data_IF_662687071301
#
_entry.id   IF_662687071301
#
_cell.length_a   1.000
_cell.length_b   1.000
_cell.length_c   1.000
_cell.angle_alpha   90.00
_cell.angle_beta   90.00
_cell.angle_gamma   90.00
#
_symmetry.space_group_name_H-M   'P 1'
#
loop_
_entity.id
_entity.type
_entity.pdbx_description
1 polymer ?
2 non-polymer ?
3 non-polymer ?
4 non-polymer ?
5 water ?
#
# COMPACT_ATOMS: atom_id res chain seq x y z
N UNK A 7 5.68 -30.54 -11.29
CA UNK A 7 4.73 -31.30 -10.47
C UNK A 7 3.28 -30.97 -10.84
N UNK A 8 3.09 -29.83 -11.51
CA UNK A 8 1.77 -29.42 -11.98
C UNK A 8 1.91 -28.72 -13.33
N UNK A 9 0.77 -28.44 -13.98
CA UNK A 9 0.76 -27.61 -15.18
C UNK A 9 -0.17 -26.42 -14.98
N UNK A 10 -0.03 -25.40 -15.82
CA UNK A 10 -0.94 -24.27 -15.77
C UNK A 10 -2.29 -24.66 -16.36
N UNK A 11 -3.38 -24.02 -15.89
CA UNK A 11 -4.69 -24.40 -16.41
C UNK A 11 -4.81 -24.08 -17.89
N UNK A 12 -5.58 -24.89 -18.60
CA UNK A 12 -5.73 -24.74 -20.05
C UNK A 12 -6.25 -23.34 -20.40
N UNK A 13 -7.21 -22.85 -19.61
CA UNK A 13 -7.83 -21.55 -19.88
C UNK A 13 -6.82 -20.42 -19.78
N UNK A 14 -5.89 -20.54 -18.83
CA UNK A 14 -4.80 -19.57 -18.69
C UNK A 14 -3.84 -19.65 -19.88
N UNK A 15 -3.39 -20.86 -20.19
CA UNK A 15 -2.44 -21.09 -21.27
C UNK A 15 -3.01 -20.63 -22.60
N UNK A 16 -4.34 -20.61 -22.70
CA UNK A 16 -5.00 -20.23 -23.94
C UNK A 16 -4.77 -18.76 -24.28
N UNK A 17 -4.65 -17.93 -23.25
CA UNK A 17 -4.54 -16.48 -23.43
C UNK A 17 -3.15 -15.94 -23.15
N UNK A 18 -2.36 -16.70 -22.40
CA UNK A 18 -1.07 -16.21 -21.93
C UNK A 18 0.05 -17.22 -22.10
N UNK A 19 1.27 -16.70 -22.23
CA UNK A 19 2.48 -17.52 -22.25
C UNK A 19 3.27 -17.25 -20.97
N UNK A 20 3.39 -18.26 -20.12
CA UNK A 20 4.03 -18.07 -18.82
C UNK A 20 5.56 -18.01 -18.92
N UNK A 21 6.17 -17.24 -18.03
CA UNK A 21 7.61 -17.03 -18.07
C UNK A 21 8.25 -17.08 -16.68
N UNK A 22 9.31 -16.29 -16.49
CA UNK A 22 10.11 -16.34 -15.27
C UNK A 22 9.38 -15.89 -14.01
N UNK A 23 9.89 -16.32 -12.87
CA UNK A 23 9.41 -15.86 -11.58
C UNK A 23 9.95 -14.46 -11.31
N UNK A 24 9.07 -13.57 -10.83
CA UNK A 24 9.49 -12.22 -10.48
C UNK A 24 9.65 -12.09 -8.96
N UNK A 25 8.74 -12.72 -8.23
CA UNK A 25 8.81 -12.78 -6.77
C UNK A 25 8.33 -14.10 -6.23
N UNK A 26 8.89 -14.53 -5.10
CA UNK A 26 8.52 -15.80 -4.48
C UNK A 26 8.30 -15.67 -2.97
N UNK A 30 2.55 -14.46 -2.21
CA UNK A 30 2.51 -15.80 -2.77
C UNK A 30 3.62 -16.02 -3.79
N UNK A 31 3.25 -16.10 -5.06
CA UNK A 31 4.24 -16.11 -6.12
C UNK A 31 3.78 -15.32 -7.34
N UNK A 32 4.71 -14.61 -7.96
CA UNK A 32 4.39 -13.76 -9.09
C UNK A 32 5.25 -14.12 -10.30
N UNK A 33 4.59 -14.34 -11.43
CA UNK A 33 5.31 -14.69 -12.66
C UNK A 33 5.06 -13.72 -13.80
N UNK A 34 6.12 -13.46 -14.57
CA UNK A 34 5.99 -12.71 -15.81
C UNK A 34 5.23 -13.54 -16.84
N UNK A 35 4.40 -12.89 -17.64
CA UNK A 35 3.66 -13.59 -18.68
C UNK A 35 3.42 -12.65 -19.84
N UNK A 36 3.06 -13.21 -20.99
CA UNK A 36 2.72 -12.41 -22.16
C UNK A 36 1.30 -12.69 -22.63
N UNK A 37 0.50 -11.64 -22.73
CA UNK A 37 -0.81 -11.79 -23.33
C UNK A 37 -0.61 -12.07 -24.83
N UNK A 38 -1.15 -13.19 -25.31
CA UNK A 38 -0.97 -13.58 -26.70
C UNK A 38 -1.55 -12.55 -27.68
N UNK A 39 -2.72 -12.01 -27.34
CA UNK A 39 -3.42 -11.11 -28.23
C UNK A 39 -2.63 -9.83 -28.51
N UNK A 40 -1.86 -9.38 -27.54
CA UNK A 40 -1.17 -8.10 -27.62
C UNK A 40 0.36 -8.25 -27.65
N UNK A 41 0.85 -9.40 -27.22
CA UNK A 41 2.29 -9.61 -27.03
C UNK A 41 2.85 -8.66 -25.97
N UNK A 42 1.97 -8.13 -25.14
CA UNK A 42 2.40 -7.23 -24.07
C UNK A 42 2.71 -8.03 -22.80
N UNK A 43 3.49 -7.45 -21.92
CA UNK A 43 3.87 -8.11 -20.68
C UNK A 43 2.81 -7.91 -19.61
N UNK A 44 2.64 -8.92 -18.77
CA UNK A 44 1.73 -8.84 -17.63
C UNK A 44 2.35 -9.56 -16.44
N UNK A 45 1.87 -9.25 -15.23
CA UNK A 45 2.30 -9.98 -14.04
C UNK A 45 1.15 -10.84 -13.55
N UNK A 46 1.42 -12.12 -13.32
CA UNK A 46 0.38 -13.04 -12.85
C UNK A 46 0.68 -13.53 -11.45
N UNK A 47 -0.14 -13.14 -10.48
CA UNK A 47 0.03 -13.63 -9.11
C UNK A 47 -0.68 -14.96 -8.91
N UNK A 48 0.07 -15.92 -8.36
CA UNK A 48 -0.46 -17.26 -8.13
C UNK A 48 -0.67 -17.52 -6.63
N UNK A 49 -1.93 -17.72 -6.26
CA UNK A 49 -2.29 -17.99 -4.87
C UNK A 49 -2.86 -19.40 -4.75
N UNK A 50 -2.18 -20.26 -4.00
CA UNK A 50 -2.59 -21.66 -3.89
C UNK A 50 -3.84 -21.86 -3.03
N UNK A 51 -4.56 -22.94 -3.30
CA UNK A 51 -5.77 -23.27 -2.55
C UNK A 51 -5.46 -24.22 -1.39
N UNK A 64 -8.83 -19.73 2.03
CA UNK A 64 -8.22 -19.11 0.84
C UNK A 64 -9.22 -18.30 0.01
N UNK A 65 -10.26 -18.96 -0.50
CA UNK A 65 -11.29 -18.28 -1.29
C UNK A 65 -11.70 -16.95 -0.67
N UNK A 66 -11.71 -16.90 0.66
CA UNK A 66 -12.07 -15.70 1.39
C UNK A 66 -11.23 -14.50 0.94
N UNK A 67 -9.97 -14.49 1.35
CA UNK A 67 -9.07 -13.38 1.03
C UNK A 67 -9.05 -13.01 -0.46
N UNK A 68 -9.39 -13.95 -1.32
CA UNK A 68 -9.27 -13.74 -2.76
C UNK A 68 -10.53 -13.14 -3.38
N UNK A 69 -11.69 -13.67 -3.00
CA UNK A 69 -12.96 -13.14 -3.52
C UNK A 69 -13.03 -11.64 -3.31
N UNK A 70 -12.48 -11.16 -2.21
CA UNK A 70 -12.57 -9.74 -1.89
C UNK A 70 -11.43 -8.94 -2.51
N UNK A 71 -10.27 -9.55 -2.69
CA UNK A 71 -9.19 -8.86 -3.39
C UNK A 71 -9.60 -8.58 -4.83
N UNK A 72 -10.23 -9.57 -5.45
CA UNK A 72 -10.79 -9.42 -6.79
C UNK A 72 -11.90 -8.38 -6.80
N UNK A 73 -12.84 -8.52 -5.87
CA UNK A 73 -13.97 -7.61 -5.76
C UNK A 73 -13.48 -6.17 -5.66
N UNK A 74 -12.38 -5.97 -4.93
CA UNK A 74 -11.86 -4.63 -4.71
C UNK A 74 -11.12 -4.11 -5.94
N UNK A 75 -10.22 -4.93 -6.47
CA UNK A 75 -9.43 -4.55 -7.63
C UNK A 75 -10.29 -4.11 -8.81
N UNK A 76 -11.43 -4.77 -8.97
CA UNK A 76 -12.32 -4.47 -10.10
C UNK A 76 -13.04 -3.13 -9.94
N UNK A 77 -13.30 -2.74 -8.70
CA UNK A 77 -14.08 -1.53 -8.44
C UNK A 77 -13.21 -0.27 -8.39
N UNK A 78 -11.97 -0.42 -7.96
CA UNK A 78 -11.06 0.71 -7.80
C UNK A 78 -10.49 1.21 -9.12
N UNK A 79 -10.20 2.51 -9.17
CA UNK A 79 -9.63 3.12 -10.36
C UNK A 79 -8.82 4.36 -10.00
N UNK A 80 -7.52 4.16 -9.84
CA UNK A 80 -6.60 5.23 -9.46
C UNK A 80 -5.20 4.92 -10.01
N UNK A 81 -4.48 5.96 -10.43
CA UNK A 81 -3.15 5.80 -11.05
C UNK A 81 -2.16 5.05 -10.17
N UNK A 82 -2.26 5.22 -8.85
CA UNK A 82 -1.31 4.60 -7.93
C UNK A 82 -1.89 3.36 -7.24
N UNK A 83 -2.89 2.75 -7.87
CA UNK A 83 -3.41 1.47 -7.42
C UNK A 83 -3.41 0.50 -8.59
N UNK A 84 -2.77 -0.65 -8.41
CA UNK A 84 -2.65 -1.62 -9.51
C UNK A 84 -4.01 -2.14 -10.00
N UNK A 85 -4.08 -2.43 -11.30
CA UNK A 85 -5.32 -2.88 -11.90
C UNK A 85 -5.28 -4.35 -12.28
N UNK A 86 -6.41 -5.03 -12.10
CA UNK A 86 -6.52 -6.42 -12.48
C UNK A 86 -6.96 -6.50 -13.94
N UNK A 87 -6.37 -7.42 -14.70
CA UNK A 87 -6.67 -7.58 -16.12
C UNK A 87 -7.44 -8.86 -16.40
N UNK A 88 -7.34 -9.82 -15.48
CA UNK A 88 -7.97 -11.12 -15.68
C UNK A 88 -7.88 -11.99 -14.43
N UNK A 89 -8.71 -13.01 -14.36
CA UNK A 89 -8.70 -13.89 -13.19
C UNK A 89 -9.04 -15.33 -13.58
N UNK A 90 -8.28 -16.27 -13.02
CA UNK A 90 -8.56 -17.68 -13.25
C UNK A 90 -8.69 -18.44 -11.93
N UNK A 91 -9.84 -19.06 -11.74
CA UNK A 91 -10.13 -19.83 -10.55
C UNK A 91 -10.05 -21.31 -10.92
N UNK A 92 -8.88 -21.91 -10.69
CA UNK A 92 -8.65 -23.29 -11.09
C UNK A 92 -8.05 -24.11 -9.96
N UNK A 93 -7.15 -25.03 -10.32
CA UNK A 93 -6.46 -25.85 -9.33
C UNK A 93 -5.83 -24.91 -8.30
N UNK A 94 -5.45 -23.73 -8.77
CA UNK A 94 -5.04 -22.61 -7.91
C UNK A 94 -5.71 -21.33 -8.40
N UNK A 95 -5.47 -20.24 -7.68
CA UNK A 95 -5.98 -18.93 -8.09
C UNK A 95 -4.94 -18.18 -8.89
N UNK A 96 -5.32 -17.69 -10.06
CA UNK A 96 -4.43 -16.87 -10.87
C UNK A 96 -5.02 -15.47 -11.09
N UNK A 97 -4.31 -14.46 -10.59
CA UNK A 97 -4.75 -13.08 -10.75
C UNK A 97 -3.82 -12.33 -11.69
N UNK A 98 -4.36 -11.89 -12.82
CA UNK A 98 -3.59 -11.24 -13.87
C UNK A 98 -3.58 -9.73 -13.69
N UNK A 99 -2.39 -9.16 -13.49
CA UNK A 99 -2.25 -7.74 -13.17
C UNK A 99 -1.30 -7.03 -14.12
N UNK A 100 -1.31 -5.70 -14.06
CA UNK A 100 -0.34 -4.89 -14.78
C UNK A 100 1.06 -5.24 -14.31
N UNK A 101 2.02 -5.23 -15.22
CA UNK A 101 3.41 -5.45 -14.84
C UNK A 101 4.10 -4.15 -14.45
N UNK A 102 4.63 -4.10 -13.23
CA UNK A 102 5.44 -2.98 -12.77
C UNK A 102 6.91 -3.34 -12.91
N UNK A 103 7.57 -2.71 -13.87
CA UNK A 103 8.93 -3.08 -14.25
C UNK A 103 10.00 -2.69 -13.22
N UNK A 104 9.64 -1.78 -12.31
CA UNK A 104 10.56 -1.36 -11.27
C UNK A 104 10.70 -2.38 -10.15
N UNK A 105 9.72 -3.28 -10.07
CA UNK A 105 9.71 -4.27 -9.02
C UNK A 105 9.25 -3.66 -7.70
N UNK A 106 9.59 -4.31 -6.61
CA UNK A 106 9.14 -3.89 -5.29
C UNK A 106 10.03 -2.82 -4.66
N UNK A 107 9.40 -1.86 -4.00
CA UNK A 107 10.09 -0.84 -3.25
C UNK A 107 11.02 -1.47 -2.24
N UNK A 108 10.62 -2.65 -1.75
CA UNK A 108 11.43 -3.37 -0.77
C UNK A 108 12.89 -3.51 -1.19
N UNK A 109 13.11 -3.87 -2.45
CA UNK A 109 14.47 -4.11 -2.93
C UNK A 109 15.28 -2.82 -3.06
N UNK A 110 14.61 -1.69 -2.85
CA UNK A 110 15.29 -0.40 -2.88
C UNK A 110 15.82 -0.01 -1.51
N UNK A 111 15.39 -0.73 -0.48
CA UNK A 111 15.68 -0.32 0.90
C UNK A 111 16.25 -1.44 1.79
N UNK A 112 16.32 -2.65 1.26
CA UNK A 112 16.84 -3.78 2.04
C UNK A 112 18.33 -3.62 2.30
N UNK A 113 18.74 -3.84 3.53
CA UNK A 113 20.15 -3.75 3.88
C UNK A 113 20.66 -2.33 3.93
N UNK A 114 19.90 -1.45 4.58
CA UNK A 114 20.35 -0.10 4.88
C UNK A 114 20.57 0.82 3.68
N UNK A 115 20.22 0.35 2.48
CA UNK A 115 20.20 1.22 1.33
C UNK A 115 19.18 2.31 1.60
N UNK A 116 19.54 3.57 1.32
CA UNK A 116 18.63 4.67 1.61
C UNK A 116 18.38 5.55 0.39
N UNK A 117 17.11 5.80 0.11
CA UNK A 117 16.70 6.68 -0.96
C UNK A 117 17.00 8.14 -0.62
N UNK A 118 17.32 8.95 -1.62
CA UNK A 118 17.53 10.38 -1.37
C UNK A 118 16.19 11.05 -1.10
N UNK A 119 16.20 12.02 -0.17
CA UNK A 119 14.96 12.57 0.33
C UNK A 119 13.95 12.95 -0.76
N UNK A 120 14.45 13.57 -1.82
CA UNK A 120 13.58 14.06 -2.89
C UNK A 120 12.69 12.96 -3.47
N UNK A 121 13.24 11.76 -3.60
CA UNK A 121 12.48 10.66 -4.18
C UNK A 121 11.68 9.90 -3.13
N UNK A 122 12.07 10.01 -1.86
CA UNK A 122 11.22 9.52 -0.79
C UNK A 122 9.94 10.33 -0.88
N UNK A 123 10.10 11.64 -1.08
CA UNK A 123 8.96 12.54 -1.15
C UNK A 123 8.07 12.15 -2.30
N UNK A 124 8.66 12.02 -3.49
CA UNK A 124 7.90 11.65 -4.67
C UNK A 124 7.09 10.36 -4.48
N UNK A 125 7.74 9.34 -3.93
CA UNK A 125 7.08 8.06 -3.69
C UNK A 125 5.99 8.16 -2.62
N UNK A 126 6.32 8.85 -1.53
CA UNK A 126 5.38 8.92 -0.42
C UNK A 126 4.13 9.69 -0.80
N UNK A 127 4.32 10.78 -1.54
CA UNK A 127 3.20 11.55 -2.07
C UNK A 127 2.20 10.65 -2.79
N UNK A 128 2.72 9.78 -3.66
CA UNK A 128 1.85 8.86 -4.38
C UNK A 128 1.17 7.87 -3.42
N UNK A 129 1.94 7.32 -2.48
CA UNK A 129 1.39 6.40 -1.50
C UNK A 129 0.24 7.08 -0.75
N UNK A 130 0.41 8.36 -0.45
CA UNK A 130 -0.62 9.12 0.26
C UNK A 130 -1.88 9.24 -0.59
N UNK A 131 -1.70 9.60 -1.86
CA UNK A 131 -2.82 9.70 -2.79
C UNK A 131 -3.55 8.37 -2.87
N UNK A 132 -2.78 7.29 -2.97
CA UNK A 132 -3.36 5.95 -3.08
C UNK A 132 -4.20 5.61 -1.86
N UNK A 133 -3.59 5.70 -0.68
CA UNK A 133 -4.29 5.35 0.55
C UNK A 133 -5.43 6.34 0.84
N UNK A 134 -5.26 7.58 0.41
CA UNK A 134 -6.33 8.55 0.60
C UNK A 134 -7.55 8.08 -0.21
N UNK A 135 -7.28 7.63 -1.42
CA UNK A 135 -8.31 7.16 -2.32
C UNK A 135 -9.03 5.94 -1.73
N UNK A 136 -8.25 5.00 -1.21
CA UNK A 136 -8.80 3.84 -0.54
C UNK A 136 -9.77 4.26 0.55
N UNK A 137 -9.31 5.14 1.43
CA UNK A 137 -10.16 5.55 2.55
C UNK A 137 -11.41 6.28 2.08
N UNK A 138 -11.26 7.16 1.09
CA UNK A 138 -12.41 7.82 0.48
C UNK A 138 -13.45 6.79 0.04
N UNK A 139 -12.98 5.62 -0.38
CA UNK A 139 -13.83 4.57 -0.91
C UNK A 139 -14.21 3.48 0.09
N UNK A 140 -14.01 3.74 1.38
CA UNK A 140 -14.33 2.78 2.43
C UNK A 140 -13.50 1.50 2.42
N UNK A 141 -12.26 1.60 1.95
CA UNK A 141 -11.34 0.46 1.94
C UNK A 141 -10.17 0.72 2.86
N UNK A 142 -9.83 -0.29 3.66
CA UNK A 142 -8.63 -0.25 4.49
C UNK A 142 -7.69 -1.37 4.04
N UNK A 143 -6.49 -1.00 3.58
CA UNK A 143 -5.59 -2.00 3.02
C UNK A 143 -5.09 -3.02 4.01
N UNK A 144 -4.62 -2.54 5.15
CA UNK A 144 -4.30 -3.38 6.31
C UNK A 144 -2.97 -4.15 6.21
N UNK A 145 -2.27 -4.03 5.09
CA UNK A 145 -1.01 -4.76 4.91
C UNK A 145 0.09 -3.96 4.22
N UNK A 146 0.19 -2.67 4.51
CA UNK A 146 1.13 -1.81 3.82
C UNK A 146 2.57 -2.12 4.24
N UNK A 147 3.37 -2.51 3.26
CA UNK A 147 4.78 -2.83 3.45
C UNK A 147 5.51 -2.42 2.18
N UNK A 148 6.83 -2.22 2.26
CA UNK A 148 7.64 -1.95 1.07
C UNK A 148 7.44 -2.99 -0.04
N UNK A 149 7.19 -4.24 0.33
CA UNK A 149 6.99 -5.28 -0.67
C UNK A 149 5.62 -5.23 -1.37
N UNK A 150 4.73 -4.36 -0.88
CA UNK A 150 3.44 -4.13 -1.54
C UNK A 150 3.37 -2.80 -2.28
N UNK A 151 4.50 -2.10 -2.31
CA UNK A 151 4.65 -0.91 -3.14
C UNK A 151 5.52 -1.22 -4.35
N UNK A 152 4.96 -1.04 -5.55
CA UNK A 152 5.65 -1.41 -6.79
C UNK A 152 6.05 -0.17 -7.58
N UNK A 153 7.24 -0.22 -8.17
CA UNK A 153 7.76 0.87 -8.99
C UNK A 153 7.50 0.62 -10.48
N UNK A 154 7.08 1.66 -11.20
CA UNK A 154 6.69 1.50 -12.60
C UNK A 154 7.86 1.31 -13.57
N UNK A 155 9.07 1.60 -13.12
CA UNK A 155 10.23 1.49 -13.99
C UNK A 155 11.54 1.40 -13.22
N UNK A 156 12.64 1.25 -13.95
CA UNK A 156 13.96 1.14 -13.33
C UNK A 156 14.55 2.53 -13.06
N UNK A 157 13.89 3.55 -13.58
CA UNK A 157 14.24 4.94 -13.25
C UNK A 157 13.86 5.14 -11.78
N UNK A 158 14.51 6.09 -11.13
CA UNK A 158 14.14 6.39 -9.75
C UNK A 158 13.09 7.48 -9.70
N UNK A 159 12.86 8.14 -10.84
CA UNK A 159 11.71 9.01 -11.00
C UNK A 159 10.64 8.22 -11.75
N UNK A 160 9.78 7.56 -11.01
CA UNK A 160 8.75 6.73 -11.62
C UNK A 160 7.43 6.79 -10.87
N UNK A 161 6.40 6.18 -11.45
CA UNK A 161 5.14 6.05 -10.76
C UNK A 161 5.21 4.84 -9.87
N UNK A 162 4.52 4.89 -8.74
CA UNK A 162 4.38 3.72 -7.89
C UNK A 162 2.91 3.31 -7.79
N UNK A 163 2.66 2.04 -7.54
CA UNK A 163 1.30 1.57 -7.34
C UNK A 163 1.25 0.69 -6.11
N UNK A 164 0.13 0.76 -5.40
CA UNK A 164 -0.13 -0.11 -4.26
C UNK A 164 -0.74 -1.41 -4.75
N UNK A 165 -0.37 -2.52 -4.12
CA UNK A 165 -0.92 -3.82 -4.47
C UNK A 165 -1.19 -4.69 -3.23
N UNK A 166 -1.79 -5.86 -3.46
CA UNK A 166 -2.04 -6.88 -2.43
C UNK A 166 -3.16 -6.51 -1.47
N UNK A 167 -4.39 -6.76 -1.89
CA UNK A 167 -5.56 -6.42 -1.08
C UNK A 167 -6.17 -7.64 -0.40
N UNK A 168 -5.37 -8.69 -0.26
CA UNK A 168 -5.80 -9.92 0.39
C UNK A 168 -6.26 -9.75 1.83
N UNK A 169 -5.68 -8.80 2.54
CA UNK A 169 -6.01 -8.59 3.95
C UNK A 169 -6.88 -7.37 4.18
N UNK A 170 -7.37 -6.77 3.10
CA UNK A 170 -8.17 -5.55 3.17
C UNK A 170 -9.51 -5.76 3.84
N UNK A 171 -10.01 -4.68 4.45
CA UNK A 171 -11.34 -4.67 5.05
C UNK A 171 -12.21 -3.66 4.30
N UNK A 172 -13.45 -4.04 4.03
CA UNK A 172 -14.41 -3.15 3.41
C UNK A 172 -15.35 -2.59 4.47
N UNK A 173 -15.39 -1.27 4.58
CA UNK A 173 -16.21 -0.56 5.55
C UNK A 173 -17.68 -0.48 5.15
N UNK A 174 -18.54 -0.46 6.16
CA UNK A 174 -19.96 -0.20 5.98
C UNK A 174 -20.73 -0.93 7.05
N UNK A 175 -22.04 -0.72 7.10
CA UNK A 175 -22.87 -1.47 8.03
C UNK A 175 -22.35 -1.29 9.44
N UNK A 176 -22.13 -2.42 10.11
CA UNK A 176 -21.60 -2.45 11.47
C UNK A 176 -22.73 -2.67 12.45
N UNK A 177 -22.51 -3.58 13.39
CA UNK A 177 -23.48 -3.87 14.42
C UNK A 177 -23.72 -2.64 15.28
N UNK A 178 -22.65 -1.93 15.58
CA UNK A 178 -22.70 -0.82 16.51
C UNK A 178 -23.68 0.26 16.08
N UNK A 179 -23.68 0.60 14.79
CA UNK A 179 -24.59 1.63 14.30
C UNK A 179 -26.02 1.16 14.47
N UNK A 180 -26.24 -0.12 14.19
CA UNK A 180 -27.55 -0.74 14.36
C UNK A 180 -27.90 -0.92 15.83
N UNK A 181 -26.90 -1.24 16.65
CA UNK A 181 -27.11 -1.40 18.08
C UNK A 181 -27.48 -0.07 18.73
N UNK A 182 -26.79 1.00 18.34
CA UNK A 182 -27.04 2.31 18.91
C UNK A 182 -28.45 2.81 18.64
N UNK A 183 -29.04 2.32 17.56
CA UNK A 183 -30.39 2.74 17.18
C UNK A 183 -31.41 2.26 18.20
N UNK A 184 -31.09 1.20 18.92
CA UNK A 184 -31.98 0.67 19.94
C UNK A 184 -31.68 1.18 21.34
N UNK A 185 -32.48 0.73 22.31
CA UNK A 185 -32.21 1.02 23.72
C UNK A 185 -31.13 0.07 24.22
N UNK A 186 -30.26 0.55 25.12
CA UNK A 186 -29.17 -0.28 25.63
C UNK A 186 -29.47 -0.91 26.98
N UNK A 187 -30.76 -1.09 27.30
CA UNK A 187 -31.13 -1.71 28.56
C UNK A 187 -30.30 -2.96 28.85
N UNK A 188 -30.09 -3.79 27.83
CA UNK A 188 -29.37 -5.06 27.99
C UNK A 188 -27.96 -4.99 27.39
N UNK A 189 -27.61 -3.83 26.86
CA UNK A 189 -26.33 -3.66 26.18
C UNK A 189 -25.17 -3.64 27.19
N UNK A 190 -24.14 -4.42 26.89
CA UNK A 190 -22.98 -4.54 27.78
C UNK A 190 -22.07 -3.32 27.68
N UNK A 191 -21.39 -3.00 28.80
CA UNK A 191 -20.52 -1.83 28.97
C UNK A 191 -19.40 -1.73 27.95
N UNK A 192 -18.64 -2.81 27.76
CA UNK A 192 -17.51 -2.76 26.84
C UNK A 192 -17.91 -2.25 25.46
N UNK A 193 -19.17 -2.49 25.08
CA UNK A 193 -19.63 -2.09 23.76
C UNK A 193 -19.82 -0.58 23.71
N UNK A 194 -20.37 -0.02 24.78
CA UNK A 194 -20.56 1.42 24.86
C UNK A 194 -19.23 2.14 24.90
N UNK A 195 -18.25 1.55 25.57
CA UNK A 195 -16.92 2.11 25.64
C UNK A 195 -16.26 2.13 24.26
N UNK A 196 -16.55 1.11 23.46
CA UNK A 196 -15.95 0.98 22.14
C UNK A 196 -16.44 2.07 21.18
N UNK A 197 -17.49 2.77 21.56
CA UNK A 197 -18.04 3.83 20.72
C UNK A 197 -17.04 4.97 20.52
N UNK A 198 -16.24 5.25 21.55
CA UNK A 198 -15.29 6.35 21.49
C UNK A 198 -14.29 6.26 20.35
N UNK A 199 -13.81 5.05 20.07
CA UNK A 199 -12.76 4.84 19.09
C UNK A 199 -13.29 4.24 17.79
N UNK A 200 -14.57 3.90 17.78
CA UNK A 200 -15.16 3.26 16.61
C UNK A 200 -15.00 4.13 15.38
N UNK A 201 -14.64 3.52 14.26
CA UNK A 201 -14.56 4.23 13.00
C UNK A 201 -13.19 4.77 12.66
N UNK A 202 -12.19 4.38 13.44
CA UNK A 202 -10.80 4.80 13.20
C UNK A 202 -9.87 3.65 12.82
N UNK A 203 -10.43 2.55 12.32
CA UNK A 203 -9.64 1.43 11.84
C UNK A 203 -8.65 1.86 10.75
N UNK A 204 -9.10 2.77 9.90
CA UNK A 204 -8.31 3.25 8.77
C UNK A 204 -6.96 3.82 9.21
N UNK A 205 -6.88 4.27 10.46
CA UNK A 205 -5.65 4.86 10.98
C UNK A 205 -4.47 3.89 10.95
N UNK A 206 -4.75 2.59 10.95
CA UNK A 206 -3.67 1.60 10.95
C UNK A 206 -2.81 1.69 9.68
N UNK A 207 -3.44 2.02 8.55
CA UNK A 207 -2.72 2.28 7.30
C UNK A 207 -1.81 3.50 7.43
N UNK A 208 -2.31 4.53 8.09
CA UNK A 208 -1.48 5.71 8.31
C UNK A 208 -0.29 5.40 9.20
N UNK A 209 -0.48 4.51 10.17
CA UNK A 209 0.65 4.06 10.98
C UNK A 209 1.70 3.36 10.09
N UNK A 210 1.25 2.41 9.29
CA UNK A 210 2.12 1.69 8.37
C UNK A 210 2.87 2.63 7.44
N UNK A 211 2.16 3.61 6.89
CA UNK A 211 2.79 4.62 6.04
C UNK A 211 3.94 5.28 6.78
N UNK A 212 3.73 5.53 8.08
CA UNK A 212 4.72 6.17 8.91
C UNK A 212 5.96 5.32 9.05
N UNK A 213 5.77 4.00 9.21
CA UNK A 213 6.88 3.08 9.33
C UNK A 213 7.63 3.00 8.02
N UNK A 214 6.89 3.01 6.92
CA UNK A 214 7.49 2.93 5.60
C UNK A 214 8.37 4.16 5.33
N UNK A 215 7.82 5.33 5.60
CA UNK A 215 8.53 6.58 5.37
C UNK A 215 9.83 6.61 6.19
N UNK A 216 9.74 6.19 7.44
CA UNK A 216 10.88 6.15 8.34
C UNK A 216 11.98 5.29 7.73
N UNK A 217 11.59 4.13 7.22
CA UNK A 217 12.51 3.18 6.61
C UNK A 217 13.19 3.76 5.37
N UNK A 218 12.40 4.33 4.48
CA UNK A 218 12.92 4.94 3.26
C UNK A 218 13.94 6.03 3.57
N UNK A 219 13.59 6.94 4.46
CA UNK A 219 14.44 8.08 4.79
C UNK A 219 15.76 7.67 5.45
N UNK A 220 15.73 6.62 6.27
CA UNK A 220 16.87 6.31 7.13
C UNK A 220 17.64 5.04 6.74
N UNK A 221 16.96 4.14 6.03
CA UNK A 221 17.56 2.88 5.65
C UNK A 221 17.39 1.81 6.72
N UNK A 222 16.81 2.20 7.86
CA UNK A 222 16.57 1.25 8.93
C UNK A 222 15.16 1.38 9.52
N UNK A 223 14.66 0.32 10.17
CA UNK A 223 13.33 0.27 10.78
C UNK A 223 13.25 0.97 12.14
N UNK A 224 12.08 1.59 12.43
CA UNK A 224 11.81 2.32 13.68
C UNK A 224 11.76 1.39 14.87
N UNK A 225 11.18 0.22 14.69
CA UNK A 225 11.04 -0.74 15.77
C UNK A 225 11.67 -2.07 15.36
N UNK A 226 12.64 -2.52 16.15
CA UNK A 226 13.45 -3.66 15.78
C UNK A 226 14.02 -4.32 17.03
N UNK A 227 14.28 -5.62 16.96
CA UNK A 227 14.86 -6.33 18.09
C UNK A 227 16.38 -6.31 18.02
N UNK A 228 16.91 -5.54 17.06
CA UNK A 228 18.36 -5.43 16.88
C UNK A 228 18.99 -4.40 17.81
N UNK A 229 19.93 -4.86 18.63
CA UNK A 229 20.63 -4.00 19.58
C UNK A 229 19.70 -3.30 20.57
N UNK A 230 18.91 -4.10 21.29
CA UNK A 230 17.95 -3.56 22.26
C UNK A 230 17.46 -4.63 23.24
N UNK A 231 17.11 -4.21 24.45
CA UNK A 231 16.68 -5.15 25.48
C UNK A 231 15.16 -5.13 25.62
N UNK A 232 14.52 -4.13 25.02
CA UNK A 232 13.08 -3.96 25.14
C UNK A 232 12.32 -4.68 24.02
N UNK A 233 11.21 -5.32 24.37
CA UNK A 233 10.46 -6.13 23.40
C UNK A 233 9.85 -5.26 22.29
N UNK A 234 9.77 -5.84 21.10
CA UNK A 234 9.20 -5.16 19.95
C UNK A 234 7.77 -4.68 20.26
N UNK A 235 7.02 -5.51 20.97
CA UNK A 235 5.67 -5.14 21.37
C UNK A 235 5.69 -3.87 22.20
N UNK A 236 6.63 -3.80 23.15
CA UNK A 236 6.73 -2.65 24.04
C UNK A 236 7.18 -1.38 23.33
N UNK A 237 8.11 -1.51 22.39
CA UNK A 237 8.54 -0.36 21.60
C UNK A 237 7.35 0.26 20.89
N UNK A 238 6.56 -0.58 20.22
CA UNK A 238 5.46 -0.10 19.39
C UNK A 238 4.33 0.50 20.23
N UNK A 239 3.94 -0.15 21.31
CA UNK A 239 2.87 0.39 22.15
C UNK A 239 3.28 1.69 22.82
N UNK A 240 4.55 1.82 23.16
CA UNK A 240 5.07 3.06 23.73
C UNK A 240 5.28 4.09 22.65
N UNK A 241 5.49 3.61 21.43
CA UNK A 241 5.76 4.48 20.29
C UNK A 241 7.14 5.10 20.39
N UNK A 242 8.05 4.45 21.11
CA UNK A 242 9.41 4.94 21.26
C UNK A 242 10.34 4.31 20.21
N UNK A 243 10.37 4.91 19.03
CA UNK A 243 11.18 4.38 17.95
C UNK A 243 12.66 4.59 18.22
N UNK A 244 13.47 3.69 17.68
CA UNK A 244 14.92 3.81 17.71
C UNK A 244 15.37 5.01 16.86
N UNK A 245 15.97 6.01 17.51
CA UNK A 245 16.41 7.19 16.77
C UNK A 245 17.93 7.41 16.77
N UNK A 246 18.53 7.28 15.58
CA UNK A 246 19.97 7.42 15.42
C UNK A 246 20.30 8.72 14.69
N UNK A 247 20.70 9.75 15.43
CA UNK A 247 20.93 11.12 14.93
C UNK A 247 21.92 11.21 13.75
N UNK A 248 22.99 10.41 13.77
CA UNK A 248 23.98 10.47 12.71
C UNK A 248 23.34 10.19 11.35
N UNK A 249 22.45 9.22 11.32
CA UNK A 249 21.72 8.89 10.11
C UNK A 249 20.73 9.99 9.77
N UNK A 250 20.02 10.46 10.79
CA UNK A 250 18.91 11.40 10.62
C UNK A 250 19.33 12.85 10.38
N UNK A 251 20.59 13.17 10.64
CA UNK A 251 21.10 14.51 10.37
C UNK A 251 21.16 14.76 8.86
N UNK A 252 21.25 13.68 8.09
CA UNK A 252 21.19 13.75 6.64
C UNK A 252 19.82 14.23 6.16
N UNK A 253 18.80 14.05 7.00
CA UNK A 253 17.41 14.30 6.59
C UNK A 253 16.87 15.61 7.13
N UNK A 254 15.96 16.22 6.38
CA UNK A 254 15.35 17.49 6.75
C UNK A 254 14.49 17.38 8.01
N UNK A 255 14.26 18.52 8.66
CA UNK A 255 13.45 18.57 9.87
C UNK A 255 11.96 18.40 9.57
N UNK A 256 11.54 18.82 8.37
CA UNK A 256 10.15 18.70 7.95
C UNK A 256 9.74 17.26 7.71
N UNK A 257 10.63 16.50 7.10
CA UNK A 257 10.38 15.09 6.80
C UNK A 257 10.20 14.32 8.10
N UNK A 258 11.15 14.47 9.01
CA UNK A 258 11.09 13.84 10.32
C UNK A 258 9.83 14.26 11.08
N UNK A 259 9.45 15.53 10.96
CA UNK A 259 8.26 16.03 11.63
C UNK A 259 7.02 15.26 11.20
N UNK A 260 6.90 15.02 9.89
CA UNK A 260 5.76 14.28 9.36
C UNK A 260 5.74 12.84 9.87
N UNK A 261 6.90 12.21 9.89
CA UNK A 261 7.04 10.87 10.42
C UNK A 261 6.57 10.81 11.86
N UNK A 262 6.99 11.80 12.65
CA UNK A 262 6.61 11.88 14.05
C UNK A 262 5.10 11.91 14.20
N UNK A 263 4.43 12.60 13.29
CA UNK A 263 2.99 12.80 13.38
C UNK A 263 2.17 11.62 12.86
N UNK A 264 2.83 10.70 12.16
CA UNK A 264 2.18 9.48 11.70
C UNK A 264 2.39 8.38 12.72
N UNK A 265 3.55 8.38 13.37
CA UNK A 265 3.85 7.37 14.36
C UNK A 265 3.33 7.78 15.73
N UNK A 266 2.05 8.11 15.78
CA UNK A 266 1.38 8.48 17.01
C UNK A 266 0.57 7.30 17.54
N UNK A 267 0.83 6.95 18.79
CA UNK A 267 0.19 5.80 19.45
C UNK A 267 -1.34 5.89 19.48
N UNK A 268 -1.85 7.09 19.76
CA UNK A 268 -3.29 7.35 19.79
C UNK A 268 -3.86 7.47 18.37
N UNK A 269 -4.71 6.50 17.96
CA UNK A 269 -5.29 6.44 16.61
C UNK A 269 -6.08 7.67 16.22
N UNK A 270 -6.76 8.30 17.19
CA UNK A 270 -7.61 9.46 16.91
C UNK A 270 -6.78 10.71 16.68
N UNK A 271 -5.64 10.79 17.37
CA UNK A 271 -4.74 11.93 17.23
C UNK A 271 -3.82 11.78 16.02
N UNK A 272 -3.55 10.53 15.65
CA UNK A 272 -2.67 10.23 14.52
C UNK A 272 -3.06 11.01 13.28
N UNK A 273 -2.07 11.36 12.45
CA UNK A 273 -2.33 12.09 11.22
C UNK A 273 -3.16 11.26 10.25
N UNK A 274 -4.08 11.91 9.56
CA UNK A 274 -4.79 11.26 8.47
C UNK A 274 -4.04 11.52 7.17
N UNK A 275 -4.41 10.83 6.11
CA UNK A 275 -3.79 11.05 4.81
C UNK A 275 -3.97 12.49 4.35
N UNK A 276 -5.12 13.08 4.64
CA UNK A 276 -5.38 14.47 4.29
C UNK A 276 -4.42 15.41 5.01
N UNK A 277 -4.18 15.14 6.28
CA UNK A 277 -3.28 15.97 7.07
C UNK A 277 -1.85 15.81 6.58
N UNK A 278 -1.47 14.57 6.28
CA UNK A 278 -0.16 14.29 5.71
C UNK A 278 0.03 15.10 4.44
N UNK A 279 -0.98 15.07 3.57
CA UNK A 279 -0.92 15.76 2.29
C UNK A 279 -0.87 17.28 2.45
N UNK A 280 -1.39 17.78 3.57
CA UNK A 280 -1.39 19.21 3.86
C UNK A 280 -0.12 19.62 4.58
N UNK A 281 0.68 18.64 4.96
CA UNK A 281 1.89 18.89 5.71
C UNK A 281 2.95 19.61 4.86
N UNK A 282 3.68 20.55 5.47
CA UNK A 282 4.70 21.35 4.76
C UNK A 282 5.69 20.52 3.93
N UNK A 283 6.09 19.34 4.41
CA UNK A 283 7.07 18.55 3.69
C UNK A 283 6.58 18.17 2.31
N UNK A 284 5.27 18.24 2.11
CA UNK A 284 4.69 17.86 0.83
C UNK A 284 4.19 19.06 0.03
N UNK A 285 4.34 20.26 0.57
CA UNK A 285 3.93 21.47 -0.13
C UNK A 285 4.99 21.87 -1.15
N UNK A 286 5.68 20.86 -1.67
CA UNK A 286 6.82 21.06 -2.56
C UNK A 286 6.39 20.89 -4.02
N UNK A 287 6.33 22.02 -4.73
CA UNK A 287 5.74 22.09 -6.07
C UNK A 287 6.59 21.50 -7.19
N UNK A 288 7.90 21.42 -6.98
CA UNK A 288 8.78 20.77 -7.94
C UNK A 288 8.44 19.29 -8.05
N UNK A 289 8.16 18.67 -6.91
CA UNK A 289 7.86 17.25 -6.84
C UNK A 289 6.52 16.92 -7.49
N UNK A 290 5.51 17.75 -7.23
CA UNK A 290 4.20 17.52 -7.82
C UNK A 290 4.23 17.69 -9.34
N UNK A 291 5.04 18.65 -9.79
CA UNK A 291 5.28 18.86 -11.20
C UNK A 291 5.73 17.55 -11.82
N UNK A 292 6.75 16.97 -11.21
CA UNK A 292 7.36 15.74 -11.71
C UNK A 292 6.35 14.60 -11.78
N UNK A 293 5.52 14.48 -10.74
CA UNK A 293 4.51 13.44 -10.70
C UNK A 293 3.51 13.61 -11.83
N UNK A 294 3.05 14.85 -12.02
CA UNK A 294 2.14 15.14 -13.12
C UNK A 294 2.74 14.75 -14.47
N UNK A 295 4.03 15.04 -14.64
CA UNK A 295 4.74 14.65 -15.85
C UNK A 295 4.68 13.15 -16.08
N UNK A 296 5.04 12.40 -15.06
CA UNK A 296 5.08 10.94 -15.14
C UNK A 296 3.71 10.35 -15.51
N UNK A 297 2.66 10.97 -15.01
CA UNK A 297 1.31 10.58 -15.37
C UNK A 297 1.09 10.74 -16.87
N UNK A 298 1.30 11.95 -17.37
CA UNK A 298 1.13 12.26 -18.78
C UNK A 298 1.86 11.26 -19.68
N UNK A 299 3.08 10.89 -19.30
CA UNK A 299 3.86 9.93 -20.08
C UNK A 299 3.16 8.58 -20.20
N UNK A 300 2.65 8.07 -19.08
CA UNK A 300 1.96 6.77 -19.08
C UNK A 300 0.66 6.83 -19.86
N UNK A 301 -0.04 7.96 -19.76
CA UNK A 301 -1.37 8.10 -20.35
C UNK A 301 -1.38 8.28 -21.86
N UNK A 302 -0.24 8.68 -22.43
CA UNK A 302 -0.16 8.93 -23.87
C UNK A 302 -0.54 7.71 -24.69
N UNK A 303 -0.15 6.53 -24.23
CA UNK A 303 -0.43 5.28 -24.93
C UNK A 303 -1.93 5.00 -25.05
N UNK A 304 -2.71 5.55 -24.14
CA UNK A 304 -4.14 5.24 -24.05
C UNK A 304 -5.01 6.41 -24.52
N UNK A 305 -4.41 7.59 -24.63
CA UNK A 305 -5.15 8.82 -24.86
C UNK A 305 -5.83 8.86 -26.23
N UNK A 306 -14.94 -14.82 -7.96
CA UNK A 306 -15.00 -16.13 -8.59
C UNK A 306 -14.40 -17.16 -7.64
N UNK A 307 -8.36 10.89 -28.78
CA UNK A 307 -8.59 12.32 -29.01
C UNK A 307 -9.94 12.76 -28.45
N UNK A 308 -10.13 14.06 -28.23
CA UNK A 308 -11.38 14.53 -27.63
C UNK A 308 -11.94 15.78 -28.27
N UNK A 309 -12.98 16.33 -27.64
CA UNK A 309 -13.75 17.42 -28.20
C UNK A 309 -13.25 18.77 -27.69
N UNK A 310 -13.24 19.75 -28.59
CA UNK A 310 -12.68 21.08 -28.31
C UNK A 310 -13.74 22.17 -28.47
N UNK A 311 -13.68 23.22 -27.83
X LIG B 1 1.18 -8.65 -4.76
X LIG B 1 1.88 -9.04 -3.71
X LIG B 1 10.70 -7.32 -10.98
X LIG B 1 2.02 -8.31 -6.01
X LIG B 1 3.42 -8.41 -5.95
X LIG B 1 5.49 -8.13 -7.29
X LIG B 1 4.19 -8.10 -7.06
X LIG B 1 4.54 -7.47 -9.12
X LIG B 1 5.72 -7.71 -8.55
X LIG B 1 3.58 -7.69 -8.23
X LIG B 1 2.18 -7.59 -8.30
X LIG B 1 1.41 -7.89 -7.18
X LIG B 1 6.98 -7.60 -9.15
X LIG B 1 7.10 -7.09 -10.43
X LIG B 1 8.35 -6.98 -11.03
X LIG B 1 9.49 -7.40 -10.35
X LIG B 1 9.37 -7.96 -9.09
X LIG B 1 8.12 -8.05 -8.48
X LIG B 1 13.85 -8.03 -13.46
X LIG B 1 12.79 -8.24 -12.38
X LIG B 1 12.95 -7.21 -11.28
X LIG B 1 12.97 -5.80 -11.86
X LIG B 1 14.03 -5.70 -12.97
X LIG B 1 13.68 -6.67 -14.05
X LIG B 1 11.91 -7.39 -10.17
X LIG B 1 -0.04 -8.55 -4.77
X LIG C 1 -12.98 3.30 9.85
X LIG C 1 -11.78 3.97 9.60
X LIG C 1 -13.02 2.21 10.73
X LIG C 1 -14.16 3.73 9.22
X LIG D 1 -10.65 -9.06 -14.57
X LIG D 1 -11.27 -10.22 -14.00
X LIG D 1 -11.61 -7.88 -14.49
X LIG D 1 -11.03 -6.74 -15.15
X LIG E 1 -11.05 -15.43 -18.40
X LIG E 1 -11.65 -15.85 -17.17
X LIG E 1 -11.98 -14.44 -19.11
X LIG E 1 -11.50 -14.21 -20.44
X LIG F 1 -10.34 -20.84 -15.05
X LIG F 1 -9.76 -22.15 -15.24
X LIG F 1 -11.30 -20.55 -16.20
X LIG F 1 -11.65 -19.16 -16.19
#
# INVERSE_FOLDING_TARGET
GPLGSHMSVYPKALRDEYIMSKTLGSGACGEVKLAFERKTCKKVAIKIISKRKFAIGSAREADPALNVETEIEILKKLNHPCIIKIKNFFDAEDYYIVLELMEGGELFDKVVGNKRLKEATCKLYFYQMLLAVQYLHENGIIHRDLKPENVLLSSQEEDCLIKITDFGHSKILGETSLMRTLCGTPTYLAPEVLVSVGTAGYNRAVDCWSLGVILFICLSGYPPFSEHRTQVSLKDQITSGKYNFIPEVWAEVSEKALDLVKKLLVVDPKARFTTEEALRHPWLQDEDMKRKFQDLLSEENESTALPQVLAQPSTSRKRPREGEAEGAE
A9T C1 N1 O1 C2 C3 N3 C4 N4 C5 C6 C7 C8 C9 C10 C11 C12 C13 C14 C20 C19 C18 C17 C16 NBG CAS OAB
NO3 N O1 O2 O3
EDO C1 O1 C2 O2
EDO C1 O1 C2 O2
EDO C1 O1 C2 O2
#
